data_IF_893506417388
#
_entry.id   IF_893506417388
#
_cell.length_a   1.000
_cell.length_b   1.000
_cell.length_c   1.000
_cell.angle_alpha   90.00
_cell.angle_beta   90.00
_cell.angle_gamma   90.00
#
_symmetry.space_group_name_H-M   'P 1'
#
loop_
_entity.id
_entity.type
_entity.pdbx_description
1 polymer ?
#
# COMPACT_ATOMS: atom_id res chain seq x y z
N UNK A 1 2.85 -9.38 3.46
CA UNK A 1 2.52 -10.21 2.82
C UNK A 1 3.50 -10.68 1.43
N UNK A 2 3.96 -11.85 1.20
CA UNK A 2 4.20 -12.57 -0.32
C UNK A 2 3.06 -12.87 -1.29
N UNK A 3 2.66 -12.43 -1.81
CA UNK A 3 1.74 -12.33 -3.26
C UNK A 3 2.04 -12.46 -4.10
N UNK A 4 1.60 -14.00 -5.02
CA UNK A 4 2.25 -14.60 -6.32
C UNK A 4 1.03 -14.22 -7.04
N UNK A 5 1.10 -13.25 -8.60
CA UNK A 5 0.49 -12.85 -9.76
C UNK A 5 0.98 -13.78 -10.58
N UNK A 6 0.45 -13.74 -11.58
CA UNK A 6 0.65 -14.33 -12.91
C UNK A 6 1.91 -12.92 -13.66
N UNK A 7 2.84 -13.30 -14.18
CA UNK A 7 3.47 -11.94 -14.40
C UNK A 7 3.06 -11.22 -16.10
N UNK A 8 2.67 -11.54 -16.34
CA UNK A 8 2.37 -10.68 -17.93
C UNK A 8 3.35 -10.82 -18.56
N UNK A 9 3.13 -10.07 -19.76
CA UNK A 9 4.27 -9.91 -20.98
C UNK A 9 5.19 -8.71 -20.28
N UNK A 10 5.31 -7.85 -19.32
CA UNK A 10 5.54 -6.80 -18.78
C UNK A 10 6.65 -7.19 -17.72
N UNK A 11 7.58 -6.89 -17.89
CA UNK A 11 8.84 -6.70 -17.07
C UNK A 11 8.89 -5.26 -16.13
N UNK A 12 8.58 -6.16 -14.77
CA UNK A 12 8.19 -4.73 -14.14
C UNK A 12 9.98 -4.04 -13.60
N UNK A 13 10.19 -2.84 -13.58
CA UNK A 13 11.23 -2.14 -13.24
C UNK A 13 11.49 -2.67 -11.61
N UNK A 14 13.12 -3.12 -11.46
CA UNK A 14 13.56 -3.27 -10.19
C UNK A 14 13.48 -2.24 -9.00
N UNK A 15 12.13 -2.57 -8.58
CA UNK A 15 11.60 -1.74 -7.02
C UNK A 15 13.28 -2.37 -6.07
N UNK A 16 13.71 -1.62 -5.42
CA UNK A 16 14.52 -1.80 -4.36
C UNK A 16 13.94 -2.47 -3.01
N UNK A 17 13.40 -3.33 -3.15
CA UNK A 17 12.39 -3.35 -2.21
C UNK A 17 12.32 -5.22 -2.15
N UNK A 18 11.66 -6.15 -2.86
CA UNK A 18 10.67 -7.20 -2.75
C UNK A 18 10.36 -7.59 -4.23
N UNK A 19 11.22 -7.81 -5.49
CA UNK A 19 10.46 -8.58 -6.19
C UNK A 19 11.10 -9.94 -6.90
N UNK A 20 10.47 -10.89 -6.37
CA UNK A 20 11.45 -12.06 -6.76
C UNK A 20 10.41 -12.53 -8.00
N UNK A 21 10.94 -13.11 -8.89
CA UNK A 21 10.74 -14.26 -10.14
C UNK A 21 10.85 -15.54 -9.59
N UNK A 22 10.16 -16.52 -10.04
CA UNK A 22 10.10 -17.86 -9.93
C UNK A 22 9.44 -18.54 -11.18
N UNK A 23 10.20 -19.24 -11.87
CA UNK A 23 10.21 -19.76 -12.68
C UNK A 23 8.79 -21.25 -12.41
N UNK A 24 7.35 -21.01 -12.79
CA UNK A 24 6.65 -22.08 -11.82
C UNK A 24 6.61 -23.10 -13.35
N UNK A 25 6.24 -24.29 -13.16
CA UNK A 25 5.75 -25.33 -14.15
C UNK A 25 4.73 -24.87 -15.58
N UNK A 26 5.17 -25.13 -16.73
CA UNK A 26 4.73 -24.51 -18.05
C UNK A 26 5.77 -23.45 -18.37
N UNK A 27 6.57 -23.12 -17.72
CA UNK A 27 7.79 -21.99 -18.54
C UNK A 27 7.11 -20.97 -18.33
N UNK A 28 6.15 -21.05 -17.39
CA UNK A 28 5.50 -19.71 -17.20
C UNK A 28 6.64 -18.70 -15.98
N UNK A 29 6.63 -17.12 -15.91
CA UNK A 29 7.20 -16.66 -14.93
C UNK A 29 5.92 -16.16 -13.58
N UNK A 30 6.64 -16.85 -12.64
CA UNK A 30 5.14 -16.32 -11.20
C UNK A 30 6.22 -14.91 -10.95
N UNK A 31 5.54 -13.34 -10.36
CA UNK A 31 5.52 -12.82 -9.92
C UNK A 31 5.10 -12.89 -8.61
N UNK A 32 6.26 -12.67 -7.39
CA UNK A 32 6.56 -12.64 -6.30
C UNK A 32 6.43 -11.27 -5.38
N UNK A 33 5.47 -10.64 -4.99
CA UNK A 33 5.71 -8.88 -4.40
C UNK A 33 5.47 -9.30 -3.18
N UNK A 34 5.92 -8.65 -2.46
CA UNK A 34 5.84 -7.98 -0.95
C UNK A 34 4.57 -7.08 -1.43
N UNK A 35 3.61 -7.16 -0.80
CA UNK A 35 2.42 -6.51 -0.70
C UNK A 35 2.50 -6.06 0.86
N UNK A 36 2.07 -4.41 1.03
CA UNK A 36 2.15 -3.47 2.04
C UNK A 36 0.25 -3.77 2.16
N UNK A 37 0.07 -3.39 3.85
CA UNK A 37 -1.58 -3.19 3.90
C UNK A 37 -1.18 -2.33 5.56
N UNK A 38 -2.48 -1.15 5.34
CA UNK A 38 -2.97 -1.10 6.76
C UNK A 38 -4.40 -1.48 7.22
N UNK A 39 -3.78 -2.20 8.06
CA UNK A 39 -4.98 -3.12 9.19
C UNK A 39 -6.06 -1.83 9.36
N UNK A 40 -7.50 -2.14 8.99
CA UNK A 40 -8.39 -1.64 9.58
C UNK A 40 -9.10 -2.13 10.67
N UNK A 41 -9.17 -2.97 10.16
CA UNK A 41 -10.15 -4.02 11.36
C UNK A 41 -9.23 -5.28 11.12
N UNK A 42 -9.48 -6.03 12.36
CA UNK A 42 -9.08 -7.28 13.04
C UNK A 42 -10.67 -8.10 12.68
N UNK A 43 -10.79 -9.31 12.43
CA UNK A 43 -11.53 -10.07 12.40
C UNK A 43 -11.27 -11.78 13.41
N UNK A 44 -11.62 -12.26 13.28
CA UNK A 44 -11.28 -13.65 13.78
C UNK A 44 -10.71 -14.17 13.54
N UNK A 45 -10.44 -14.53 11.67
CA UNK A 45 -9.47 -15.13 11.18
C UNK A 45 -8.56 -14.59 9.87
N UNK A 46 -9.15 -13.18 9.74
CA UNK A 46 -8.71 -12.74 8.74
C UNK A 46 -8.70 -10.91 9.49
N UNK A 47 -8.51 -10.00 8.21
CA UNK A 47 -8.39 -8.89 8.84
C UNK A 47 -8.76 -8.45 7.76
N UNK A 48 -9.87 -6.96 7.69
CA UNK A 48 -9.80 -6.20 6.67
C UNK A 48 -8.37 -4.97 6.56
N UNK A 49 -8.09 -5.08 5.35
CA UNK A 49 -7.12 -3.75 4.79
C UNK A 49 -7.33 -3.03 3.80
N UNK A 50 -6.39 -1.75 3.88
CA UNK A 50 -6.10 -1.10 2.76
C UNK A 50 -4.91 -1.61 2.02
N UNK A 51 -5.08 -1.43 0.95
CA UNK A 51 -3.38 -1.81 0.36
C UNK A 51 -2.59 -0.70 0.15
N UNK A 52 -1.44 -0.53 0.18
CA UNK A 52 -0.39 0.28 0.24
C UNK A 52 0.56 -0.21 -0.99
N UNK A 53 0.65 1.03 -2.24
CA UNK A 53 1.60 0.65 -3.59
C UNK A 53 2.18 2.17 -4.29
N UNK A 54 3.06 1.18 -4.48
CA UNK A 54 4.46 2.36 -4.89
C UNK A 54 3.55 2.42 -6.61
N UNK A 55 2.73 1.96 -6.72
CA UNK A 55 2.50 1.83 -8.93
C UNK A 55 4.23 1.83 -9.54
N UNK A 56 4.89 -0.01 -8.83
CA UNK A 56 6.46 0.14 -9.77
C UNK A 56 6.99 1.40 -9.56
N UNK A 57 6.91 2.46 -8.47
CA UNK A 57 7.52 3.96 -8.71
C UNK A 57 6.91 5.02 -8.91
N UNK A 58 5.66 4.63 -9.87
CA UNK A 58 4.90 5.50 -10.30
C UNK A 58 4.02 6.12 -9.24
N UNK A 59 3.54 5.90 -8.13
CA UNK A 59 2.74 6.50 -7.55
C UNK A 59 1.31 6.72 -7.85
N UNK A 60 0.68 7.71 -7.73
CA UNK A 60 -0.47 7.49 -8.68
C UNK A 60 -0.73 8.00 -9.94
N UNK A 61 0.22 8.12 -10.59
CA UNK A 61 0.19 8.81 -11.74
C UNK A 61 0.17 7.41 -12.56
N UNK A 62 -0.38 6.53 -12.25
CA UNK A 62 -0.55 5.24 -13.25
C UNK A 62 -2.19 5.55 -13.97
N UNK A 63 -1.75 5.72 -15.13
CA UNK A 63 -3.24 5.38 -16.29
C UNK A 63 -4.16 4.27 -15.21
N UNK A 64 -5.54 5.13 -15.28
CA UNK A 64 -6.75 4.21 -14.53
C UNK A 64 -7.06 4.14 -13.40
N UNK A 65 -5.96 4.56 -12.48
CA UNK A 65 -6.76 5.30 -11.11
C UNK A 65 -7.45 5.80 -10.57
N UNK A 66 -8.13 5.32 -9.82
CA UNK A 66 -9.26 6.73 -9.01
C UNK A 66 -8.64 7.58 -8.45
N UNK A 67 -7.81 8.43 -8.64
CA UNK A 67 -6.80 9.48 -7.74
C UNK A 67 -7.46 9.44 -6.35
N UNK A 68 -8.90 9.91 -6.93
CA UNK A 68 -9.91 10.12 -5.30
C UNK A 68 -9.92 8.98 -4.23
N UNK A 69 -9.55 7.92 -4.76
CA UNK A 69 -9.24 7.20 -3.40
C UNK A 69 -8.13 6.89 -2.39
N UNK A 70 -6.91 7.71 -3.03
CA UNK A 70 -5.64 7.74 -2.61
C UNK A 70 -5.41 8.46 -2.32
N UNK A 71 -4.67 8.13 -1.18
CA UNK A 71 -3.28 9.68 -0.55
C UNK A 71 -2.33 8.75 -0.06
N UNK A 72 -1.23 9.96 -0.01
CA UNK A 72 -0.11 10.24 0.51
C UNK A 72 0.19 8.88 1.99
N UNK A 73 0.93 8.16 1.91
CA UNK A 73 1.10 6.99 2.99
C UNK A 73 2.97 7.09 3.43
N UNK A 74 3.44 7.64 4.89
CA UNK A 74 4.87 7.74 4.92
C UNK A 74 4.92 7.51 5.96
N UNK A 75 6.47 6.94 6.13
CA UNK A 75 6.65 6.93 7.73
C UNK A 75 7.89 8.07 7.87
N UNK A 76 7.54 8.46 9.57
CA UNK A 76 8.25 9.46 10.02
C UNK A 76 8.31 9.52 11.53
N UNK A 77 9.04 10.52 12.13
CA UNK A 77 8.76 10.95 13.16
C UNK A 77 7.79 11.93 13.32
N UNK A 78 7.12 12.40 14.54
CA UNK A 78 6.28 13.16 15.05
C UNK A 78 6.86 14.71 14.17
N UNK A 79 5.87 15.48 13.42
CA UNK A 79 6.45 16.54 12.92
C UNK A 79 7.03 16.38 11.08
N UNK A 80 7.43 15.12 10.50
CA UNK A 80 8.01 14.81 9.39
C UNK A 80 7.05 15.60 8.54
N UNK A 81 7.12 16.16 7.33
CA UNK A 81 6.75 16.21 6.04
C UNK A 81 6.20 15.40 5.61
N UNK A 82 5.08 14.81 4.60
CA UNK A 82 5.29 14.10 3.97
C UNK A 82 6.20 14.23 2.56
N UNK A 83 6.57 13.18 1.65
CA UNK A 83 6.88 13.40 0.49
C UNK A 83 6.42 14.15 -0.57
N UNK A 84 6.94 14.71 -1.28
CA UNK A 84 5.79 15.46 -2.47
C UNK A 84 5.36 14.97 -3.46
N UNK A 85 4.01 15.58 -4.08
CA UNK A 85 3.95 14.37 -4.64
C UNK A 85 4.66 14.57 -5.91
N UNK A 86 4.75 13.40 -7.01
CA UNK A 86 4.97 13.55 -8.02
C UNK A 86 4.22 14.07 -9.02
N UNK A 87 4.98 14.57 -10.18
CA UNK A 87 4.31 15.26 -11.31
C UNK A 87 3.23 14.95 -12.23
N UNK A 88 2.33 15.17 -12.05
CA UNK A 88 0.40 14.23 -12.62
C UNK A 88 0.31 13.69 -11.76
N UNK A 89 0.27 13.66 -10.54
CA UNK A 89 -0.58 13.30 -9.31
C UNK A 89 -1.77 14.07 -8.76
N UNK A 90 -2.49 13.76 -8.99
CA UNK A 90 -3.65 14.38 -8.74
C UNK A 90 -4.18 14.10 -7.20
N UNK A 91 -3.73 13.74 -6.09
CA UNK A 91 -3.90 12.95 -4.89
C UNK A 91 -4.20 14.33 -4.15
N UNK A 92 -5.44 14.85 -3.54
CA UNK A 92 -5.61 16.19 -2.63
C UNK A 92 -6.43 15.49 -1.04
N UNK A 93 -6.17 14.10 -0.74
CA UNK A 93 -6.49 13.48 0.63
C UNK A 93 -4.89 14.20 1.24
N UNK A 94 -5.13 14.42 2.37
CA UNK A 94 -3.95 14.53 3.10
C UNK A 94 -3.30 13.30 3.47
N UNK A 95 -2.25 13.62 3.71
CA UNK A 95 -1.07 12.29 3.69
C UNK A 95 -0.87 11.66 5.62
N UNK A 96 -1.07 10.32 5.13
CA UNK A 96 -1.32 10.13 6.45
C UNK A 96 0.04 9.48 7.52
N UNK A 97 0.87 9.69 8.16
CA UNK A 97 1.84 9.63 8.85
C UNK A 97 1.63 8.29 9.56
N UNK A 98 2.86 7.48 9.29
CA UNK A 98 3.36 6.31 9.94
C UNK A 98 4.48 6.46 10.96
N UNK A 99 4.18 5.92 12.15
CA UNK A 99 4.78 6.04 13.24
C UNK A 99 5.48 4.49 12.56
N UNK A 100 7.19 4.54 12.57
CA UNK A 100 7.62 3.22 12.18
C UNK A 100 8.09 2.18 12.92
N UNK A 101 8.31 1.35 13.15
CA UNK A 101 8.93 0.21 13.69
C UNK A 101 10.12 -0.20 13.37
N UNK A 102 11.08 -0.27 14.45
CA UNK A 102 12.68 -0.01 14.16
C UNK A 102 13.37 -0.47 12.96
N UNK A 103 13.71 0.09 11.99
CA UNK A 103 14.47 -0.04 10.56
C UNK A 103 13.27 -0.61 9.55
N UNK A 104 11.93 -0.38 9.44
CA UNK A 104 11.07 -0.27 8.64
C UNK A 104 10.62 0.63 8.42
N UNK A 105 10.30 0.80 6.62
CA UNK A 105 10.15 2.38 6.18
C UNK A 105 9.49 2.54 5.10
N UNK A 106 8.03 2.94 4.40
CA UNK A 106 7.72 2.87 3.28
C UNK A 106 8.54 3.89 1.94
N UNK A 107 8.31 3.26 1.25
CA UNK A 107 8.91 4.10 0.05
C UNK A 107 7.83 5.49 -0.07
N UNK A 108 9.23 6.52 -0.67
CA UNK A 108 8.57 8.14 -0.98
C UNK A 108 7.32 7.99 -2.14
N UNK A 109 7.18 7.18 -3.24
CA UNK A 109 5.50 6.75 -3.79
C UNK A 109 4.28 6.05 -3.20
N UNK A 110 4.78 5.28 -1.70
CA UNK A 110 3.69 5.16 -1.27
C UNK A 110 2.37 5.23 -1.28
N UNK A 111 1.51 4.65 -1.58
CA UNK A 111 0.20 5.61 -1.60
C UNK A 111 -0.76 4.09 -1.32
N UNK A 112 -1.78 4.73 -0.22
CA UNK A 112 -2.92 4.13 0.15
C UNK A 112 -4.12 3.93 -0.66
N UNK A 113 -4.60 2.64 -1.10
CA UNK A 113 -5.71 3.34 -1.68
C UNK A 113 -7.24 2.36 -1.08
N UNK A 114 -8.02 3.49 -0.63
CA UNK A 114 -8.56 2.81 -0.22
C UNK A 114 -10.20 2.47 -0.87
N UNK A 115 -10.39 2.55 -2.06
CA UNK A 115 -11.28 2.00 -3.33
C UNK A 115 -10.85 0.69 -2.99
N UNK A 116 -9.53 -0.39 -2.34
CA UNK A 116 -9.85 -1.60 -2.68
C UNK A 116 -9.42 -2.14 -1.94
N UNK A 117 -10.33 -2.55 -0.73
CA UNK A 117 -9.99 -3.41 0.46
C UNK A 117 -10.05 -4.80 0.06
N UNK A 118 -9.33 -5.14 0.80
CA UNK A 118 -8.90 -6.73 1.13
C UNK A 118 -8.84 -7.09 2.73
N UNK A 119 -9.57 -8.34 1.84
CA UNK A 119 -9.42 -9.59 3.48
C UNK A 119 -8.16 -10.27 3.24
N UNK A 120 -7.11 -10.29 4.11
CA UNK A 120 -5.82 -10.45 4.77
C UNK A 120 -5.62 -11.77 5.51
N UNK A 121 -5.56 -13.13 5.52
CA UNK A 121 -5.84 -13.90 6.22
C UNK A 121 -3.95 -14.04 7.54
N UNK A 122 -4.76 -14.56 8.71
CA UNK A 122 -3.80 -14.59 9.49
C UNK A 122 -2.64 -15.24 9.37
N UNK A 123 -2.91 -16.80 8.57
CA UNK A 123 -2.16 -17.12 8.24
C UNK A 123 -0.86 -16.92 7.85
N UNK A 124 -0.98 -15.33 6.91
CA UNK A 124 0.30 -15.40 5.77
C UNK A 124 1.70 -15.16 7.02
N UNK A 125 3.29 -14.81 6.68
CA UNK A 125 3.91 -14.51 6.75
C UNK A 125 3.87 -12.63 6.68
N UNK A 126 4.02 -11.93 7.83
CA UNK A 126 3.65 -10.84 7.70
C UNK A 126 5.21 -9.74 8.72
N UNK A 127 5.97 -8.57 8.04
CA UNK A 127 6.44 -7.46 9.13
C UNK A 127 5.98 -6.57 9.29
N UNK A 128 6.22 -6.15 10.37
CA UNK A 128 5.10 -4.68 11.48
C UNK A 128 5.87 -3.66 10.65
N UNK A 129 5.85 -3.00 9.72
CA UNK A 129 6.26 -1.43 9.29
C UNK A 129 6.00 -0.36 10.33
N UNK A 130 4.95 -0.46 11.31
CA UNK A 130 4.90 0.78 12.53
C UNK A 130 2.93 0.98 12.56
N UNK A 131 2.88 1.92 13.35
CA UNK A 131 1.60 2.21 13.46
C UNK A 131 1.22 3.85 12.79
N UNK A 132 -0.13 3.65 11.89
CA UNK A 132 -1.09 5.21 11.61
C UNK A 132 -0.74 6.46 12.80
N UNK A 133 -0.51 7.33 12.82
CA UNK A 133 -0.04 8.08 13.72
C UNK A 133 -1.72 8.80 14.09
N UNK A 134 -1.85 8.57 15.92
CA UNK A 134 -2.69 8.72 16.25
C UNK A 134 -3.52 9.92 16.03
N UNK A 135 -3.27 11.03 15.41
CA UNK A 135 -3.91 12.17 14.91
C UNK A 135 -4.13 12.18 13.20
N UNK A 136 -3.76 10.86 12.55
CA UNK A 136 -4.30 10.93 11.46
C UNK A 136 -5.50 9.73 11.27
N UNK A 137 -5.35 9.12 12.15
CA UNK A 137 -6.65 7.65 12.42
C UNK A 137 -8.10 8.14 12.13
N UNK A 138 -8.20 9.32 12.89
CA UNK A 138 -9.62 9.93 12.08
C UNK A 138 -9.69 9.93 10.59
N UNK A 139 -8.96 10.20 9.75
CA UNK A 139 -8.93 10.46 8.30
C UNK A 139 -8.85 9.47 7.68
N UNK A 140 -7.67 8.63 8.36
CA UNK A 140 -7.49 6.92 7.63
C UNK A 140 -9.02 6.40 7.93
N UNK A 141 -10.27 6.29 8.86
CA UNK A 141 -11.24 5.86 8.77
C UNK A 141 -12.39 7.02 8.29
N UNK A 142 -12.44 8.06 7.63
CA UNK A 142 -13.31 8.77 6.89
C UNK A 142 -12.59 8.28 5.77
N UNK A 143 -11.53 8.28 5.15
CA UNK A 143 -11.12 8.32 3.96
C UNK A 143 -11.62 6.81 3.60
N UNK A 144 -11.67 5.86 4.44
CA UNK A 144 -12.12 4.56 3.64
C UNK A 144 -13.83 4.35 3.64
N UNK A 145 -14.42 4.98 4.55
CA UNK A 145 -15.70 5.04 4.54
C UNK A 145 -15.92 5.39 3.48
N UNK A 146 -15.52 6.87 3.27
CA UNK A 146 -16.12 7.79 1.57
C UNK A 146 -15.39 6.53 0.35
N UNK A 147 -14.28 5.79 0.17
CA UNK A 147 -14.16 5.27 -0.84
C UNK A 147 -15.52 3.74 -0.83
N UNK A 148 -15.92 3.19 0.50
CA UNK A 148 -16.71 2.31 0.46
C UNK A 148 -18.12 2.27 0.19
N UNK A 149 -18.12 3.97 0.31
CA UNK A 149 -19.51 4.31 0.14
C UNK A 149 -20.53 3.62 1.06
N UNK A 150 -19.94 3.50 2.61
CA UNK A 150 -20.55 3.34 3.74
C UNK A 150 -21.08 5.00 4.65
N UNK A 151 -21.84 5.65 4.47
CA UNK A 151 -22.61 6.68 5.00
C UNK A 151 -23.18 6.40 6.53
#
# INVERSE_FOLDING_TARGET
MLWTEPAGQCNPGKTRGSTHFSIVRFSETAYSEIRRFVVIQNKGTFSQCIPVQTYRGQAATKPGLVVDDHAIIYTGPQGASPPPLLEGEGITKRALRVEPTRGEHLESQSRINFGKPYAVEHNVKVLEIGMVAPEHMYYLVAYFQQAVGCS
#
